data_IF_406755997948
#
_entry.id   IF_406755997948
#
_cell.length_a   1.000
_cell.length_b   1.000
_cell.length_c   1.000
_cell.angle_alpha   90.00
_cell.angle_beta   90.00
_cell.angle_gamma   90.00
#
_symmetry.space_group_name_H-M   'P 1'
#
loop_
_entity.id
_entity.type
_entity.pdbx_description
1 polymer ?
#
# COMPACT_ATOMS: atom_id res chain seq x y z
N UNK A 1 -17.69 2.55 1.38
CA UNK A 1 -17.61 3.48 0.38
C UNK A 1 -16.69 2.86 -0.89
N UNK A 2 -16.88 3.31 -1.93
CA UNK A 2 -15.95 3.10 -2.97
C UNK A 2 -14.65 2.53 -3.31
N UNK A 3 -14.30 3.58 -2.94
CA UNK A 3 -12.82 3.62 -3.11
C UNK A 3 -12.27 3.09 -1.37
N UNK A 4 -12.33 3.32 -0.84
CA UNK A 4 -12.59 2.46 0.26
C UNK A 4 -12.14 0.59 0.19
N UNK A 5 -13.13 0.09 -0.29
CA UNK A 5 -13.26 -0.97 -0.51
C UNK A 5 -12.18 -1.51 -1.87
N UNK A 6 -11.91 -0.51 -2.80
CA UNK A 6 -10.70 -0.59 -3.71
C UNK A 6 -9.22 -0.65 -3.09
N UNK A 7 -9.34 0.18 -2.21
CA UNK A 7 -8.12 0.55 -1.73
C UNK A 7 -7.85 -0.67 -0.44
N UNK A 8 -8.86 -1.64 -0.06
CA UNK A 8 -8.25 -2.79 0.63
C UNK A 8 -8.53 -4.44 -0.32
N UNK A 9 -9.09 -3.77 -1.42
CA UNK A 9 -8.89 -5.18 -2.37
C UNK A 9 -7.71 -4.93 -2.80
N UNK A 10 -6.92 -3.46 -3.24
CA UNK A 10 -5.31 -3.34 -3.77
C UNK A 10 -4.51 -4.21 -2.74
N UNK A 11 -4.58 -3.84 -1.31
CA UNK A 11 -3.50 -3.89 -0.34
C UNK A 11 -3.89 -5.33 -0.35
N UNK A 12 -5.32 -6.60 -0.37
CA UNK A 12 -5.37 -7.75 -0.33
C UNK A 12 -3.92 -8.23 -1.31
N UNK A 13 -4.27 -7.70 -2.45
CA UNK A 13 -3.60 -8.06 -3.93
C UNK A 13 -2.00 -8.12 -3.86
N UNK A 14 -1.74 -7.03 -3.34
CA UNK A 14 -0.30 -6.18 -2.98
C UNK A 14 0.37 -7.57 -2.00
N UNK A 15 0.17 -7.67 -1.03
CA UNK A 15 -0.13 -8.63 -0.09
C UNK A 15 -0.04 -10.07 -0.24
N UNK A 16 -0.56 -10.65 -1.06
CA UNK A 16 -0.69 -12.09 -1.87
C UNK A 16 0.00 -12.29 -2.49
N UNK A 17 0.69 -11.07 -3.52
CA UNK A 17 1.45 -10.81 -4.54
C UNK A 17 3.17 -11.23 -3.47
N UNK A 18 3.32 -10.47 -2.15
CA UNK A 18 4.72 -10.34 -1.85
C UNK A 18 4.44 -12.11 -1.06
N UNK A 19 4.01 -12.38 -0.50
CA UNK A 19 3.68 -13.87 0.23
C UNK A 19 4.07 -15.16 -0.88
N UNK A 20 3.34 -14.64 -2.52
CA UNK A 20 3.45 -15.88 -3.15
C UNK A 20 4.73 -15.73 -3.64
N UNK A 21 5.88 -14.64 -3.80
CA UNK A 21 6.63 -14.52 -4.09
C UNK A 21 7.97 -14.94 -3.02
N UNK A 22 7.86 -14.87 -2.02
CA UNK A 22 8.24 -15.40 -0.42
C UNK A 22 8.28 -17.02 -0.47
N UNK A 23 7.31 -17.51 -0.73
CA UNK A 23 6.80 -18.69 -0.53
C UNK A 23 7.81 -19.46 -2.19
N UNK A 24 7.73 -18.84 -2.99
CA UNK A 24 8.98 -19.70 -4.13
C UNK A 24 10.19 -19.16 -3.96
N UNK A 25 10.28 -18.47 -3.30
CA UNK A 25 12.09 -18.13 -2.84
C UNK A 25 12.22 -19.53 -1.98
N UNK A 26 13.71 -19.81 -2.12
CA UNK A 26 14.79 -20.52 -1.43
C UNK A 26 15.35 -19.99 -0.63
N UNK A 27 15.69 -19.37 -0.43
CA UNK A 27 16.27 -18.37 0.53
C UNK A 27 15.90 -18.62 2.58
N UNK A 28 16.35 -18.75 3.08
CA UNK A 28 15.57 -18.88 4.64
C UNK A 28 15.59 -18.41 5.12
N UNK A 29 15.83 -16.75 5.27
CA UNK A 29 15.77 -15.74 5.58
C UNK A 29 13.85 -15.52 5.01
N UNK A 30 13.86 -15.80 3.77
CA UNK A 30 12.53 -15.50 2.84
C UNK A 30 11.32 -16.41 3.64
N UNK A 31 12.00 -17.71 4.18
CA UNK A 31 11.18 -19.00 4.39
C UNK A 31 10.51 -18.05 5.85
N UNK A 32 11.29 -18.02 6.83
CA UNK A 32 11.25 -17.01 8.26
C UNK A 32 10.33 -16.48 7.79
N UNK A 33 10.63 -14.95 7.12
CA UNK A 33 9.43 -13.87 6.98
C UNK A 33 8.03 -14.28 6.84
N UNK A 34 8.01 -15.53 5.70
CA UNK A 34 6.26 -15.85 5.43
C UNK A 34 6.27 -16.05 6.15
N UNK A 35 6.75 -16.99 7.55
CA UNK A 35 6.16 -17.60 8.52
C UNK A 35 5.91 -16.15 9.43
N UNK A 36 6.72 -15.39 9.27
CA UNK A 36 6.18 -14.46 10.69
C UNK A 36 5.08 -13.69 10.00
N UNK A 37 5.24 -13.25 8.61
CA UNK A 37 3.96 -12.10 7.87
C UNK A 37 2.67 -12.62 7.77
N UNK A 38 2.18 -14.49 7.87
CA UNK A 38 1.21 -14.85 8.14
C UNK A 38 0.69 -14.69 9.14
N UNK A 39 1.61 -14.43 10.51
CA UNK A 39 0.92 -14.49 11.55
C UNK A 39 0.75 -13.07 12.53
N UNK A 40 1.23 -11.82 11.56
CA UNK A 40 1.26 -10.74 11.86
C UNK A 40 0.36 -9.84 11.28
N UNK A 41 -0.56 -8.96 12.15
CA UNK A 41 -1.60 -8.06 12.57
C UNK A 41 -1.27 -7.36 11.30
N UNK A 42 -2.97 -6.66 10.25
CA UNK A 42 -2.03 -5.50 9.51
C UNK A 42 -1.38 -4.29 10.05
N UNK A 43 -1.61 -4.01 11.21
CA UNK A 43 -0.82 -2.89 11.67
C UNK A 43 0.51 -3.04 11.67
N UNK A 44 1.24 -4.19 11.97
CA UNK A 44 2.97 -4.23 12.18
C UNK A 44 3.45 -5.31 10.82
N UNK A 45 2.35 -5.44 10.09
CA UNK A 45 2.78 -6.24 8.62
C UNK A 45 3.64 -5.45 7.83
N UNK A 46 3.36 -4.21 7.22
CA UNK A 46 4.37 -3.37 6.39
C UNK A 46 5.49 -2.80 7.35
N UNK A 47 5.57 -2.76 8.41
CA UNK A 47 6.43 -2.23 8.89
C UNK A 47 7.62 -3.56 9.03
N UNK A 48 7.28 -4.94 9.18
CA UNK A 48 7.91 -5.76 9.01
C UNK A 48 8.68 -6.33 7.55
N UNK A 49 7.48 -5.54 6.84
CA UNK A 49 7.87 -6.33 4.71
C UNK A 49 9.03 -5.36 5.40
N UNK A 50 8.85 -4.22 5.36
CA UNK A 50 9.88 -2.78 4.82
C UNK A 50 11.07 -3.19 5.58
N UNK A 51 11.53 -3.60 6.49
CA UNK A 51 12.01 -3.61 7.38
C UNK A 51 13.36 -5.29 6.99
N UNK A 52 12.44 -6.21 6.55
CA UNK A 52 13.21 -7.35 6.42
C UNK A 52 13.30 -7.81 4.70
N UNK A 53 12.88 -7.18 3.96
CA UNK A 53 12.64 -7.63 2.42
C UNK A 53 13.90 -6.82 1.78
N UNK A 54 14.83 -7.05 0.27
CA UNK A 54 15.11 -6.53 0.16
C UNK A 54 15.16 -5.32 -1.04
N UNK A 55 15.63 -4.64 -1.91
CA UNK A 55 15.36 -3.60 -2.63
C UNK A 55 14.41 -4.28 -3.96
N UNK A 56 14.72 -5.60 -4.25
CA UNK A 56 13.62 -6.27 -5.12
C UNK A 56 12.64 -5.88 -5.03
N UNK A 57 11.66 -5.73 -3.40
CA UNK A 57 10.22 -5.59 -3.14
C UNK A 57 9.91 -4.61 -2.77
N UNK A 58 10.84 -2.85 -2.94
CA UNK A 58 10.54 -2.25 -2.99
C UNK A 58 9.30 -1.37 -3.93
N UNK A 59 9.25 -1.72 -4.60
CA UNK A 59 7.93 -1.14 -5.57
C UNK A 59 6.64 -1.52 -5.14
N UNK A 60 6.40 -2.81 -4.67
CA UNK A 60 5.55 -3.33 -3.47
C UNK A 60 5.28 -2.91 -2.64
N UNK A 61 6.29 -2.38 -1.91
CA UNK A 61 6.44 -1.35 -0.51
C UNK A 61 5.76 -0.41 -0.61
N UNK A 62 6.18 0.17 -1.49
CA UNK A 62 6.00 1.99 -2.30
C UNK A 62 4.56 1.77 -2.34
N UNK A 63 3.72 0.32 -3.06
CA UNK A 63 3.00 0.82 -3.60
C UNK A 63 1.46 0.67 -2.34
N UNK A 64 2.16 -0.25 -1.47
CA UNK A 64 1.50 -0.64 0.21
C UNK A 64 0.88 0.64 1.03
N UNK A 65 3.05 1.55 1.31
CA UNK A 65 2.54 2.40 1.38
C UNK A 65 1.66 3.65 1.39
N UNK A 66 1.26 3.48 -0.03
CA UNK A 66 0.29 4.65 -0.67
C UNK A 66 -0.74 4.01 -0.42
N UNK A 67 -1.48 2.94 -0.54
CA UNK A 67 -2.70 2.37 -0.27
C UNK A 67 -3.06 2.49 1.45
N UNK A 68 -2.26 2.31 2.45
CA UNK A 68 -2.33 2.28 3.70
C UNK A 68 -2.67 3.61 3.92
N UNK A 69 -1.73 4.48 3.36
CA UNK A 69 -1.76 6.02 3.95
C UNK A 69 -3.16 6.82 3.05
N UNK A 70 -3.69 6.49 1.83
CA UNK A 70 -5.06 6.48 1.61
C UNK A 70 -6.01 6.10 2.43
N UNK A 71 -5.55 5.22 2.89
CA UNK A 71 -6.90 4.19 3.63
C UNK A 71 -7.24 5.58 5.27
N UNK A 72 -5.86 5.09 5.72
CA UNK A 72 -5.69 6.86 6.64
C UNK A 72 -6.56 8.00 6.50
N UNK A 73 -6.37 8.91 5.57
CA UNK A 73 -6.89 10.09 5.07
C UNK A 73 -8.05 9.80 4.94
N UNK A 74 -9.26 8.30 4.62
CA UNK A 74 -10.77 8.11 4.25
C UNK A 74 -10.99 8.29 6.30
N UNK A 75 -9.79 8.16 7.55
CA UNK A 75 -10.48 7.52 8.50
C UNK A 75 -10.63 8.98 9.34
N UNK A 76 -9.30 9.99 9.21
CA UNK A 76 -9.26 11.12 9.44
C UNK A 76 -10.01 11.84 8.38
N UNK A 77 -10.65 11.93 7.10
CA UNK A 77 -11.69 12.83 6.57
C UNK A 77 -11.16 13.64 5.58
N UNK A 78 -10.05 13.25 5.17
CA UNK A 78 -8.89 14.27 4.47
C UNK A 78 -8.70 13.21 3.45
N UNK A 79 -9.24 12.53 2.88
CA UNK A 79 -9.41 11.87 1.81
C UNK A 79 -9.61 12.63 0.10
N UNK A 80 -9.16 12.26 -0.66
CA UNK A 80 -9.21 13.48 -2.26
C UNK A 80 -8.76 14.36 -1.71
N UNK A 81 -7.54 15.31 -0.87
CA UNK A 81 -7.12 16.24 -1.27
C UNK A 81 -5.92 16.19 -1.07
N UNK A 82 -4.90 17.40 -2.07
CA UNK A 82 -3.95 17.18 -2.41
C UNK A 82 -2.77 17.11 -1.07
N UNK A 83 -1.76 16.47 -0.73
CA UNK A 83 -1.29 16.71 0.42
C UNK A 83 0.00 17.86 0.27
N UNK A 84 0.00 18.26 -1.28
CA UNK A 84 0.99 19.32 -1.12
C UNK A 84 0.33 20.60 -1.29
N UNK A 85 -0.76 20.78 -1.76
CA UNK A 85 -1.88 22.08 -2.21
C UNK A 85 -2.51 21.93 -1.46
N UNK A 86 -3.41 21.28 -0.86
CA UNK A 86 -4.61 20.82 -0.19
C UNK A 86 -5.60 21.22 -0.95
N UNK A 87 -5.57 21.41 -2.40
CA UNK A 87 -6.92 21.64 -3.56
C UNK A 87 -7.35 20.07 -3.32
N UNK A 88 -8.48 20.08 -4.09
CA UNK A 88 -9.50 19.05 -4.38
C UNK A 88 -8.53 17.95 -5.48
N UNK A 89 -8.62 16.90 -5.16
CA UNK A 89 -8.08 15.55 -6.33
C UNK A 89 -9.01 15.40 -7.26
N UNK A 90 -8.87 15.29 -8.55
CA UNK A 90 -10.06 15.36 -9.33
C UNK A 90 -11.00 13.84 -9.21
N UNK A 91 -11.91 13.98 -9.28
CA UNK A 91 -12.69 12.32 -9.30
C UNK A 91 -12.21 11.48 -10.31
N UNK A 92 -11.56 11.95 -11.35
CA UNK A 92 -11.06 11.38 -12.47
C UNK A 92 -9.77 10.41 -11.87
N UNK A 93 -8.96 11.45 -11.31
CA UNK A 93 -7.76 11.26 -10.86
C UNK A 93 -8.01 9.76 -9.78
N UNK A 94 -8.55 9.96 -8.79
CA UNK A 94 -8.90 9.35 -8.00
C UNK A 94 -9.73 7.54 -8.66
N UNK A 95 -10.41 7.77 -9.54
CA UNK A 95 -10.79 6.35 -10.26
C UNK A 95 -9.94 6.38 -11.25
N UNK A 96 -8.72 6.50 -11.90
CA UNK A 96 -7.60 5.71 -12.18
C UNK A 96 -6.58 5.40 -10.97
N UNK A 97 -6.59 5.86 -9.97
CA UNK A 97 -5.73 6.05 -8.58
C UNK A 97 -6.19 5.97 -7.61
N UNK A 98 -6.94 5.01 -6.77
CA UNK A 98 -7.75 5.55 -5.62
C UNK A 98 -6.62 5.58 -4.39
N UNK A 99 -5.44 5.56 -4.66
CA UNK A 99 -4.26 5.84 -3.89
C UNK A 99 -3.58 6.90 -4.20
N UNK A 100 -4.02 7.89 -4.74
CA UNK A 100 -3.57 9.42 -5.00
C UNK A 100 -3.57 10.33 -3.79
N UNK A 101 -2.69 10.96 -3.77
CA UNK A 101 -2.58 11.66 -2.75
C UNK A 101 -2.36 13.11 -3.43
N UNK A 102 -1.98 13.07 -4.53
CA UNK A 102 -1.42 14.53 -4.84
C UNK A 102 -2.40 14.74 -6.13
N UNK A 103 -2.61 16.15 -6.42
CA UNK A 103 -3.30 16.64 -7.78
C UNK A 103 -2.42 16.28 -8.43
N UNK A 104 -2.98 16.88 -10.09
CA UNK A 104 -2.67 16.25 -11.37
C UNK A 104 -0.97 17.13 -11.47
N UNK A 105 -1.45 18.73 -11.07
CA UNK A 105 -0.26 19.63 -10.90
C UNK A 105 0.89 19.24 -9.93
N UNK A 106 0.71 19.09 -8.78
CA UNK A 106 1.48 18.47 -7.90
C UNK A 106 2.32 16.88 -8.29
N UNK A 107 1.25 16.39 -8.62
CA UNK A 107 1.89 15.03 -9.22
C UNK A 107 3.15 14.69 -10.20
N UNK A 108 2.76 15.73 -11.46
CA UNK A 108 3.89 15.74 -12.37
C UNK A 108 5.35 16.58 -12.40
#
# INVERSE_FOLDING_TARGET
>A
MHHQQRLNDEIESVKATILGLLSQSTHPTHQNLLCILTRTSNEEWLDIAAQQLGTEYNPLIERMNKLEAAISQIDIGQYGYCCDCEEKISAQRLEQDPAAQRCEQCAS
#
